data_IF_936139876254
#
_entry.id   IF_936139876254
#
_cell.length_a   1.000
_cell.length_b   1.000
_cell.length_c   1.000
_cell.angle_alpha   90.00
_cell.angle_beta   90.00
_cell.angle_gamma   90.00
#
_symmetry.space_group_name_H-M   'P 1'
#
loop_
_entity.id
_entity.type
_entity.pdbx_description
1 polymer ?
#
# COMPACT_ATOMS: atom_id res chain seq x y z
N UNK A 1 60.00 6.80 -80.32
CA UNK A 1 59.85 5.38 -79.64
C UNK A 1 58.52 4.86 -79.95
N UNK A 2 58.05 3.60 -80.33
CA UNK A 2 57.15 3.03 -80.53
C UNK A 2 56.74 2.54 -79.45
N UNK A 3 55.25 2.55 -79.25
CA UNK A 3 54.32 1.69 -78.53
C UNK A 3 54.64 0.60 -78.29
N UNK A 4 55.47 -0.50 -79.16
CA UNK A 4 55.61 -1.82 -78.63
C UNK A 4 56.79 -1.87 -77.92
N UNK A 5 57.59 -0.55 -77.63
CA UNK A 5 58.80 -0.63 -76.96
C UNK A 5 58.60 -0.46 -75.63
N UNK A 6 57.82 0.95 -75.64
CA UNK A 6 56.92 0.45 -73.73
C UNK A 6 56.54 -0.60 -73.46
N UNK A 7 55.47 -1.17 -74.51
CA UNK A 7 54.59 -2.59 -73.92
C UNK A 7 55.91 -3.27 -73.68
N UNK A 8 56.72 -3.73 -74.50
CA UNK A 8 57.84 -4.84 -74.04
C UNK A 8 58.69 -4.24 -73.00
N UNK A 9 59.11 -3.36 -72.93
CA UNK A 9 59.80 -2.38 -71.33
C UNK A 9 58.84 -3.23 -70.04
N UNK A 10 57.92 -2.79 -70.28
CA UNK A 10 56.64 -2.80 -69.05
C UNK A 10 56.22 -4.53 -68.93
N UNK A 11 56.22 -5.20 -70.22
CA UNK A 11 55.84 -6.75 -69.94
C UNK A 11 57.47 -7.19 -69.32
N UNK A 12 58.58 -6.51 -70.35
CA UNK A 12 59.94 -7.59 -69.51
C UNK A 12 60.05 -7.53 -68.19
N UNK A 13 60.11 -6.08 -67.90
CA UNK A 13 59.80 -5.74 -66.17
C UNK A 13 58.90 -6.55 -65.42
N UNK A 14 57.24 -7.05 -65.72
CA UNK A 14 56.51 -7.84 -65.05
C UNK A 14 57.24 -9.08 -65.23
N UNK A 15 57.11 -9.50 -66.04
CA UNK A 15 57.71 -11.16 -66.08
C UNK A 15 59.45 -11.25 -65.35
N UNK A 16 60.12 -10.27 -65.57
CA UNK A 16 61.33 -10.65 -64.83
C UNK A 16 60.67 -10.02 -63.07
N UNK A 17 60.13 -9.56 -62.70
CA UNK A 17 58.58 -9.21 -61.65
C UNK A 17 57.94 -10.32 -61.77
N UNK A 18 57.78 -11.44 -62.63
CA UNK A 18 56.73 -12.36 -62.48
C UNK A 18 56.75 -13.14 -61.29
N UNK A 19 57.73 -13.50 -60.78
CA UNK A 19 58.11 -14.36 -59.79
C UNK A 19 58.14 -13.49 -58.25
N UNK A 20 58.81 -12.37 -58.66
CA UNK A 20 58.50 -10.98 -57.32
C UNK A 20 56.63 -10.56 -57.13
N UNK A 21 56.42 -10.35 -57.86
CA UNK A 21 54.75 -10.24 -58.05
C UNK A 21 53.88 -11.38 -57.29
N UNK A 22 54.27 -12.44 -57.72
CA UNK A 22 53.41 -13.57 -57.10
C UNK A 22 53.88 -14.06 -55.43
N UNK A 23 55.20 -13.74 -55.20
CA UNK A 23 55.72 -13.50 -53.36
C UNK A 23 54.89 -12.52 -52.77
N UNK A 24 55.26 -11.19 -53.57
CA UNK A 24 54.15 -9.72 -53.14
C UNK A 24 52.60 -9.90 -52.75
N UNK A 25 52.01 -10.79 -53.78
CA UNK A 25 50.83 -11.03 -53.77
C UNK A 25 50.25 -11.89 -52.74
N UNK A 26 51.33 -13.16 -52.84
CA UNK A 26 51.22 -13.93 -51.39
C UNK A 26 51.39 -13.38 -50.25
N UNK A 27 52.75 -12.85 -49.62
CA UNK A 27 52.87 -12.11 -48.79
C UNK A 27 51.78 -11.37 -48.16
N UNK A 28 51.47 -10.36 -49.83
CA UNK A 28 49.84 -9.43 -48.80
C UNK A 28 48.68 -10.28 -48.21
N UNK A 29 48.73 -11.07 -49.32
CA UNK A 29 47.50 -12.19 -49.15
C UNK A 29 46.88 -12.55 -47.40
N UNK A 30 48.96 -13.59 -47.24
CA UNK A 30 48.91 -14.51 -45.76
C UNK A 30 48.98 -12.68 -44.49
N UNK A 31 49.40 -11.80 -44.96
CA UNK A 31 49.08 -10.63 -43.73
C UNK A 31 47.82 -10.33 -43.53
N UNK A 32 47.02 -9.98 -44.68
CA UNK A 32 45.72 -9.27 -44.89
C UNK A 32 44.86 -10.77 -44.14
N UNK A 33 45.07 -12.18 -44.39
CA UNK A 33 44.27 -12.66 -43.76
C UNK A 33 44.58 -13.14 -41.84
N UNK A 34 45.67 -12.68 -41.54
CA UNK A 34 46.27 -12.84 -40.21
C UNK A 34 45.56 -11.48 -39.65
N UNK A 35 45.74 -10.26 -40.23
CA UNK A 35 44.84 -8.89 -40.07
C UNK A 35 43.60 -9.07 -40.25
N UNK A 36 42.52 -9.87 -40.97
CA UNK A 36 41.42 -10.10 -40.82
C UNK A 36 40.86 -10.90 -39.81
N UNK A 37 41.55 -12.26 -39.54
CA UNK A 37 41.25 -12.89 -38.54
C UNK A 37 41.67 -12.34 -37.05
N UNK A 38 42.35 -11.91 -37.09
CA UNK A 38 42.54 -10.69 -35.64
C UNK A 38 41.64 -9.49 -35.76
N UNK A 39 41.11 -8.98 -36.43
CA UNK A 39 39.81 -7.88 -35.96
C UNK A 39 38.88 -8.94 -36.10
N UNK A 40 38.06 -9.66 -36.97
CA UNK A 40 37.48 -10.55 -36.81
C UNK A 40 37.15 -11.25 -35.31
N UNK A 41 38.53 -11.70 -34.64
CA UNK A 41 38.32 -12.93 -33.72
C UNK A 41 38.06 -11.52 -32.29
N UNK A 42 38.70 -10.01 -32.62
CA UNK A 42 38.92 -9.17 -31.22
C UNK A 42 37.21 -8.29 -32.10
N UNK A 43 36.54 -8.60 -32.71
CA UNK A 43 35.65 -8.11 -32.78
C UNK A 43 34.66 -8.89 -32.78
N UNK A 44 34.62 -9.91 -32.33
CA UNK A 44 33.68 -11.55 -31.81
C UNK A 44 33.74 -11.30 -30.74
N UNK A 45 35.52 -11.37 -29.69
CA UNK A 45 35.32 -11.35 -28.15
C UNK A 45 34.61 -10.19 -27.66
N UNK A 46 34.76 -9.03 -28.38
CA UNK A 46 34.28 -7.74 -28.32
C UNK A 46 32.74 -8.11 -27.78
N UNK A 47 32.40 -8.44 -29.20
CA UNK A 47 30.70 -8.38 -29.33
C UNK A 47 30.08 -9.40 -28.11
N UNK A 48 31.02 -10.63 -27.45
CA UNK A 48 30.66 -11.69 -26.70
C UNK A 48 30.58 -11.22 -25.18
N UNK A 49 32.04 -10.20 -25.08
CA UNK A 49 31.82 -9.32 -23.26
C UNK A 49 30.99 -8.80 -23.16
N UNK A 50 30.22 -7.78 -24.52
CA UNK A 50 28.93 -6.79 -24.46
C UNK A 50 27.56 -7.60 -24.45
N UNK A 51 27.60 -8.64 -24.83
CA UNK A 51 26.56 -9.44 -24.43
C UNK A 51 26.50 -10.37 -23.27
N UNK A 52 27.61 -10.69 -22.45
CA UNK A 52 27.80 -10.57 -21.24
C UNK A 52 28.12 -9.80 -20.24
N UNK A 53 28.05 -8.36 -20.28
CA UNK A 53 27.78 -7.67 -19.19
C UNK A 53 26.55 -7.32 -19.59
N UNK A 54 25.90 -6.97 -21.23
CA UNK A 54 24.63 -6.32 -21.38
C UNK A 54 23.37 -7.48 -20.27
N UNK A 55 23.65 -8.88 -20.17
CA UNK A 55 22.94 -10.28 -19.48
C UNK A 55 23.49 -9.89 -18.20
N UNK A 56 24.45 -9.53 -17.60
CA UNK A 56 25.02 -9.74 -16.17
C UNK A 56 24.19 -8.26 -15.47
N UNK A 57 24.12 -7.30 -16.49
CA UNK A 57 23.54 -6.03 -16.00
C UNK A 57 21.66 -6.61 -16.04
N UNK A 58 21.47 -6.70 -17.27
CA UNK A 58 19.82 -6.92 -16.95
C UNK A 58 19.51 -7.90 -15.48
N UNK A 59 20.16 -9.35 -15.77
CA UNK A 59 19.89 -9.66 -15.05
C UNK A 59 20.21 -9.35 -13.03
N UNK A 60 21.19 -8.24 -12.88
CA UNK A 60 21.24 -7.88 -12.04
C UNK A 60 20.22 -6.85 -11.26
N UNK A 61 19.57 -6.36 -12.36
CA UNK A 61 18.50 -5.23 -12.35
C UNK A 61 17.04 -5.95 -12.21
N UNK A 62 17.18 -6.96 -12.94
CA UNK A 62 15.89 -7.93 -12.57
C UNK A 62 15.70 -8.58 -10.84
N UNK A 63 16.89 -8.68 -10.81
CA UNK A 63 17.04 -8.83 -9.41
C UNK A 63 16.86 -8.04 -7.97
N UNK A 64 17.69 -6.79 -8.65
CA UNK A 64 16.80 -5.75 -7.76
C UNK A 64 15.78 -5.37 -7.40
N UNK A 65 14.71 -5.18 -8.72
CA UNK A 65 13.31 -5.06 -8.94
C UNK A 65 12.98 -5.95 -8.31
N UNK A 66 13.01 -7.35 -8.53
CA UNK A 66 11.94 -8.43 -7.67
C UNK A 66 12.30 -8.11 -6.38
N UNK A 67 13.31 -8.05 -5.20
CA UNK A 67 14.01 -7.37 -4.21
C UNK A 67 13.17 -6.50 -3.93
N UNK A 68 13.43 -4.92 -4.39
CA UNK A 68 12.40 -3.90 -4.04
C UNK A 68 11.19 -4.29 -4.50
N UNK A 69 10.53 -4.50 -5.06
CA UNK A 69 8.75 -5.37 -4.99
C UNK A 69 8.59 -6.37 -3.97
N UNK A 70 9.50 -6.97 -3.40
CA UNK A 70 8.48 -8.01 -2.54
C UNK A 70 9.49 -7.67 -1.06
N UNK A 71 9.80 -6.73 -1.39
CA UNK A 71 9.81 -5.13 0.19
C UNK A 71 8.20 -4.65 0.45
N UNK A 72 8.31 -3.83 -1.00
CA UNK A 72 7.13 -2.79 -0.90
C UNK A 72 5.67 -4.07 -0.50
N UNK A 73 5.99 -5.25 -1.01
CA UNK A 73 4.57 -6.17 -1.41
C UNK A 73 4.57 -6.84 0.19
N UNK A 74 5.69 -6.62 0.40
CA UNK A 74 6.07 -7.24 2.36
C UNK A 74 5.49 -6.13 3.40
N UNK A 75 5.83 -4.68 3.26
CA UNK A 75 5.21 -3.54 3.64
C UNK A 75 4.08 -3.49 3.69
N UNK A 76 3.43 -3.50 2.82
CA UNK A 76 2.14 -3.27 2.34
C UNK A 76 1.13 -4.34 2.92
N UNK A 77 1.27 -5.69 2.98
CA UNK A 77 0.72 -6.96 3.59
C UNK A 77 0.68 -6.24 5.39
N UNK A 78 2.15 -6.08 5.57
CA UNK A 78 1.80 -5.88 6.95
C UNK A 78 1.39 -4.74 7.38
N UNK A 79 1.11 -3.08 6.50
CA UNK A 79 0.11 -2.38 6.92
C UNK A 79 -1.44 -3.12 6.65
N UNK A 80 -1.84 -3.39 5.56
CA UNK A 80 -3.03 -3.69 5.68
C UNK A 80 -3.45 -4.98 6.67
N UNK A 81 -2.76 -5.60 7.24
CA UNK A 81 -3.21 -6.60 8.25
C UNK A 81 -3.61 -5.75 9.42
N UNK A 82 -2.61 -4.94 10.04
CA UNK A 82 -2.11 -3.94 11.10
C UNK A 82 -3.93 -2.66 10.74
N UNK A 83 -3.85 -2.51 9.42
CA UNK A 83 -5.19 -1.93 9.39
C UNK A 83 -6.31 -2.64 9.53
N UNK A 84 -6.75 -3.96 9.30
CA UNK A 84 -7.79 -5.23 9.40
C UNK A 84 -7.63 -5.12 10.62
N UNK A 85 -6.72 -5.50 11.41
CA UNK A 85 -7.36 -5.79 12.99
C UNK A 85 -7.91 -4.39 13.68
N UNK A 86 -6.77 -3.28 13.66
CA UNK A 86 -7.73 -2.18 14.01
C UNK A 86 -8.85 -1.67 13.47
N UNK A 87 -9.90 -1.73 12.45
CA UNK A 87 -10.80 -1.42 11.80
C UNK A 87 -11.82 -2.75 12.74
N UNK A 88 -11.45 -3.96 12.59
CA UNK A 88 -12.51 -5.39 13.51
C UNK A 88 -12.23 -4.72 14.86
N UNK A 89 -11.61 -4.20 15.42
CA UNK A 89 -11.14 -4.01 16.57
C UNK A 89 -12.39 -2.83 17.27
N UNK A 90 -12.24 -2.09 16.24
CA UNK A 90 -12.77 -0.98 16.19
C UNK A 90 -14.78 -1.21 16.38
N UNK A 91 -15.19 -2.07 14.79
CA UNK A 91 -16.25 -2.58 14.86
C UNK A 91 -16.82 -3.43 15.98
N UNK A 92 -15.59 -4.02 16.63
CA UNK A 92 -16.46 -4.57 17.67
C UNK A 92 -17.13 -3.65 19.04
N UNK A 93 -15.70 -2.83 19.36
CA UNK A 93 -16.41 -1.63 20.32
C UNK A 93 -17.37 -1.42 19.84
N UNK A 94 -17.62 -0.93 18.58
CA UNK A 94 -19.38 -0.08 18.37
C UNK A 94 -20.22 -0.96 18.66
N UNK A 95 -20.24 -2.35 18.06
CA UNK A 95 -21.10 -3.27 18.68
C UNK A 95 -21.29 -3.25 19.95
N UNK A 96 -20.50 -3.48 20.68
CA UNK A 96 -20.57 -3.56 22.07
C UNK A 96 -21.16 -2.13 22.50
N UNK A 97 -20.74 -0.72 22.04
CA UNK A 97 -21.89 -0.09 22.67
C UNK A 97 -22.98 0.17 21.98
N UNK A 98 -23.73 -0.69 20.92
CA UNK A 98 -24.75 -0.52 20.32
C UNK A 98 -25.80 -1.21 21.63
N UNK A 99 -24.63 -2.76 21.54
CA UNK A 99 -25.74 -3.30 22.83
C UNK A 99 -25.91 -3.19 24.23
N UNK A 100 -24.50 -2.41 24.48
CA UNK A 100 -24.63 -1.09 25.87
C UNK A 100 -25.97 -0.55 25.80
N UNK A 101 -26.10 0.32 24.49
CA UNK A 101 -27.12 1.24 24.23
C UNK A 101 -28.86 0.64 24.38
N UNK A 102 -28.89 -1.04 23.73
CA UNK A 102 -30.27 -1.27 23.44
C UNK A 102 -30.50 -1.59 24.94
N UNK A 103 -29.73 -1.89 25.80
CA UNK A 103 -30.10 -2.40 27.14
C UNK A 103 -30.65 -1.53 27.63
N UNK A 104 -29.87 -0.39 27.65
CA UNK A 104 -30.36 0.89 28.85
C UNK A 104 -31.68 1.50 28.02
N UNK A 105 -31.83 1.24 26.57
CA UNK A 105 -33.10 1.54 25.96
C UNK A 105 -34.26 0.33 27.02
N UNK A 106 -34.20 -1.00 26.79
CA UNK A 106 -35.09 -1.52 27.15
C UNK A 106 -35.45 -1.54 28.94
N UNK A 107 -34.05 -1.27 29.44
CA UNK A 107 -34.18 -1.19 31.09
C UNK A 107 -33.48 -0.10 31.76
N UNK A 108 -34.25 0.98 31.24
CA UNK A 108 -34.07 2.75 32.06
C UNK A 108 -33.69 2.30 33.41
N UNK A 109 -31.93 2.46 33.69
CA UNK A 109 -31.86 2.19 35.38
C UNK A 109 -30.56 2.88 35.32
N UNK A 110 -29.49 3.00 36.89
CA UNK A 110 -28.83 3.45 37.04
C UNK A 110 -27.70 2.73 36.23
N UNK A 111 -27.57 1.35 36.40
CA UNK A 111 -26.74 0.40 36.24
C UNK A 111 -26.40 0.14 34.83
N UNK A 112 -27.28 0.22 34.09
CA UNK A 112 -27.52 0.15 32.47
C UNK A 112 -26.44 1.65 31.67
N UNK A 113 -27.53 2.60 32.30
CA UNK A 113 -26.37 3.99 32.51
C UNK A 113 -24.95 3.83 32.38
N UNK A 114 -24.63 3.32 33.62
CA UNK A 114 -23.21 3.22 34.43
C UNK A 114 -22.58 2.56 33.00
N UNK A 115 -22.94 1.36 32.45
CA UNK A 115 -21.95 0.44 31.30
C UNK A 115 -22.45 0.84 30.37
N UNK A 116 -23.41 1.50 30.07
CA UNK A 116 -23.18 2.07 28.49
C UNK A 116 -22.08 3.43 28.20
N UNK A 117 -22.06 4.42 29.89
CA UNK A 117 -21.02 5.62 29.78
C UNK A 117 -19.38 5.20 29.47
N UNK A 118 -19.39 4.17 30.52
CA UNK A 118 -18.31 3.39 30.67
C UNK A 118 -17.85 2.76 28.99
N UNK A 119 -18.83 2.01 28.34
CA UNK A 119 -18.51 1.72 26.67
C UNK A 119 -18.79 2.86 25.77
N UNK A 120 -19.13 4.01 26.18
CA UNK A 120 -19.00 4.59 25.12
C UNK A 120 -17.39 5.30 25.16
N UNK A 121 -16.96 5.72 26.63
CA UNK A 121 -15.31 6.02 26.62
C UNK A 121 -14.81 5.11 26.07
N UNK A 122 -15.07 3.92 26.29
CA UNK A 122 -13.51 2.65 25.69
C UNK A 122 -13.82 3.25 23.91
N UNK A 123 -15.13 3.34 23.25
CA UNK A 123 -15.10 3.46 21.84
C UNK A 123 -14.23 4.20 20.87
N UNK A 124 -14.52 5.88 22.15
CA UNK A 124 -14.07 7.00 21.74
C UNK A 124 -12.53 6.88 21.89
N UNK A 125 -11.79 6.45 22.95
CA UNK A 125 -10.28 5.99 23.68
C UNK A 125 -10.15 4.96 22.15
N UNK A 126 -10.81 3.89 21.73
CA UNK A 126 -10.36 3.41 20.70
C UNK A 126 -10.17 4.09 19.32
N UNK A 127 -11.63 4.94 18.63
CA UNK A 127 -11.46 5.92 17.37
C UNK A 127 -10.05 6.44 17.57
N UNK A 128 -9.60 7.67 18.63
CA UNK A 128 -8.37 8.11 19.47
C UNK A 128 -7.22 7.56 18.40
N UNK A 129 -7.09 5.53 18.89
CA UNK A 129 -6.14 4.97 19.25
C UNK A 129 -5.65 5.08 17.92
N UNK A 130 -6.77 4.78 16.93
CA UNK A 130 -6.79 4.07 15.55
C UNK A 130 -6.73 5.46 14.78
N UNK A 131 -7.02 6.29 15.41
CA UNK A 131 -6.42 7.94 13.96
C UNK A 131 -5.19 7.77 13.24
N UNK A 132 -4.30 7.10 13.59
CA UNK A 132 -3.04 7.03 12.90
C UNK A 132 -3.23 6.52 11.52
N UNK A 133 -3.85 5.30 11.63
CA UNK A 133 -3.75 3.99 10.93
C UNK A 133 -5.77 3.83 9.66
N UNK A 134 -6.12 4.97 10.08
CA UNK A 134 -7.94 5.20 9.46
C UNK A 134 -7.63 6.54 8.65
N UNK A 135 -7.71 6.13 7.61
CA UNK A 135 -8.52 7.26 6.70
C UNK A 135 -9.01 8.62 7.24
N UNK A 136 -8.61 9.47 7.51
CA UNK A 136 -8.88 10.87 7.91
C UNK A 136 -10.71 11.11 7.56
N UNK A 137 -11.37 10.52 6.59
CA UNK A 137 -12.33 10.57 6.16
C UNK A 137 -13.59 9.60 7.07
N UNK A 138 -12.82 8.24 7.30
CA UNK A 138 -14.20 7.52 7.92
C UNK A 138 -13.62 7.96 9.63
N UNK A 139 -12.30 8.49 9.94
CA UNK A 139 -12.42 9.06 11.23
C UNK A 139 -12.78 10.40 11.70
N UNK A 140 -13.26 11.54 10.79
CA UNK A 140 -13.98 12.54 10.93
C UNK A 140 -15.52 11.98 10.55
N UNK A 141 -15.83 11.02 10.68
CA UNK A 141 -17.55 10.14 10.12
C UNK A 141 -17.78 9.71 11.33
N UNK A 142 -16.92 8.91 11.94
CA UNK A 142 -17.17 8.05 13.06
C UNK A 142 -17.51 9.34 14.26
N UNK A 143 -16.23 10.18 14.42
CA UNK A 143 -16.37 11.06 15.36
C UNK A 143 -17.79 11.90 15.90
N UNK A 144 -18.24 12.42 14.26
CA UNK A 144 -19.82 13.15 14.39
C UNK A 144 -21.00 12.35 14.88
N UNK A 145 -20.84 10.96 14.13
CA UNK A 145 -21.87 10.05 14.44
C UNK A 145 -21.81 9.39 16.12
N UNK A 146 -20.41 9.31 16.74
CA UNK A 146 -20.60 8.98 18.12
C UNK A 146 -21.14 10.43 18.96
N UNK A 147 -20.65 11.65 18.44
CA UNK A 147 -20.98 12.73 18.77
C UNK A 147 -22.58 13.31 19.50
N UNK A 148 -22.79 12.73 18.00
CA UNK A 148 -24.70 13.03 17.71
C UNK A 148 -25.18 12.24 18.97
N UNK A 149 -24.59 10.68 18.75
CA UNK A 149 -25.18 9.60 19.70
C UNK A 149 -25.37 9.85 21.23
N UNK A 150 -24.12 10.04 21.30
CA UNK A 150 -23.84 10.69 22.71
C UNK A 150 -24.53 11.71 23.53
N UNK A 151 -24.55 12.82 22.68
CA UNK A 151 -25.88 13.93 23.27
C UNK A 151 -27.33 13.50 23.06
N UNK A 152 -27.74 12.14 22.09
CA UNK A 152 -29.26 12.03 22.08
C UNK A 152 -29.47 10.98 23.59
N UNK A 153 -28.41 10.60 24.37
CA UNK A 153 -28.12 9.50 25.26
C UNK A 153 -28.42 10.25 26.70
N UNK A 154 -28.17 11.51 26.82
CA UNK A 154 -27.65 12.18 28.26
C UNK A 154 -29.65 12.82 28.35
N UNK A 155 -30.42 13.34 26.94
CA UNK A 155 -31.66 13.54 26.93
C UNK A 155 -32.74 12.43 27.69
N UNK A 156 -32.12 11.31 27.26
CA UNK A 156 -33.30 10.08 27.97
C UNK A 156 -32.75 9.84 29.08
N UNK A 157 -31.75 10.10 29.56
CA UNK A 157 -31.11 9.40 30.78
C UNK A 157 -31.96 10.64 31.73
N UNK A 158 -32.08 12.19 31.70
CA UNK A 158 -32.55 12.90 32.39
C UNK A 158 -33.89 12.87 32.15
N UNK A 159 -34.52 11.84 31.04
CA UNK A 159 -35.78 11.79 31.34
C UNK A 159 -36.46 10.55 32.84
N UNK A 160 -35.27 9.88 32.23
CA UNK A 160 -35.59 8.74 33.41
C UNK A 160 -35.37 9.08 34.96
N UNK A 161 -34.26 10.06 34.96
CA UNK A 161 -34.39 10.76 36.73
C UNK A 161 -35.54 11.39 36.72
N UNK A 162 -36.27 12.25 35.57
CA UNK A 162 -37.42 12.80 36.24
C UNK A 162 -38.75 12.18 36.74
N UNK A 163 -38.61 10.90 35.79
CA UNK A 163 -40.04 10.15 36.20
C UNK A 163 -39.80 9.32 37.48
N UNK A 164 -38.66 9.17 37.72
CA UNK A 164 -38.41 8.75 39.36
C UNK A 164 -38.57 9.45 40.34
N UNK A 165 -38.52 10.60 40.24
CA UNK A 165 -38.30 11.65 41.08
C UNK A 165 -40.11 12.01 41.08
N UNK A 166 -40.65 12.14 40.26
CA UNK A 166 -42.29 11.91 40.28
C UNK A 166 -43.33 10.59 41.09
N UNK A 167 -42.63 9.98 41.27
CA UNK A 167 -42.70 8.63 41.94
C UNK A 167 -42.86 8.78 43.32
N UNK A 168 -41.51 9.62 43.98
CA UNK A 168 -41.25 9.45 45.37
C UNK A 168 -41.87 10.75 46.68
N UNK A 169 -43.16 11.38 45.73
CA UNK A 169 -43.74 12.39 46.31
C UNK A 169 -45.40 12.16 45.81
N UNK A 170 -45.85 11.22 46.64
CA UNK A 170 -47.36 10.85 46.70
C UNK A 170 -47.68 10.26 48.51
N UNK A 171 -47.72 11.33 49.39
CA UNK A 171 -47.51 11.11 50.77
C UNK A 171 -48.95 10.13 50.49
N UNK A 172 -49.45 9.49 51.49
CA UNK A 172 -50.64 8.94 51.92
C UNK A 172 -51.55 9.80 52.05
N UNK A 173 -51.43 10.90 52.78
CA UNK A 173 -52.30 12.11 53.38
C UNK A 173 -53.08 12.80 52.33
N UNK A 174 -52.40 12.85 51.24
CA UNK A 174 -52.71 13.44 49.81
C UNK A 174 -54.13 12.80 49.44
N UNK A 175 -54.22 10.92 49.13
CA UNK A 175 -55.22 10.27 49.05
C UNK A 175 -55.92 10.94 49.98
N UNK A 176 -56.30 10.63 51.27
CA UNK A 176 -57.34 10.54 51.93
C UNK A 176 -58.15 11.98 51.52
N UNK A 177 -57.89 13.07 51.74
CA UNK A 177 -58.17 14.30 51.65
C UNK A 177 -59.33 13.99 50.24
N UNK A 178 -58.60 13.60 48.87
CA UNK A 178 -58.94 13.42 47.66
C UNK A 178 -60.40 12.75 47.69
N UNK A 179 -60.04 11.20 48.66
CA UNK A 179 -61.44 10.38 48.39
C UNK A 179 -62.63 10.99 49.49
N UNK A 180 -62.04 12.18 50.51
CA UNK A 180 -63.30 12.36 51.30
C UNK A 180 -64.08 13.74 50.42
N UNK A 181 -63.25 14.65 49.62
CA UNK A 181 -64.08 15.31 48.50
C UNK A 181 -64.92 15.03 47.69
N UNK A 182 -64.54 13.56 47.15
CA UNK A 182 -65.47 12.66 46.16
C UNK A 182 -66.46 11.86 46.83
N UNK A 183 -66.89 11.95 48.26
CA UNK A 183 -67.99 11.21 48.92
C UNK A 183 -69.56 12.50 49.04
N UNK A 184 -68.69 13.91 49.86
CA UNK A 184 -69.35 14.77 49.55
C UNK A 184 -70.48 15.52 48.81
N UNK A 185 -70.17 15.34 47.61
CA UNK A 185 -70.63 15.65 46.09
C UNK A 185 -71.53 14.24 45.71
#
# INVERSE_FOLDING_TARGET
MTWDDAFKIVSSVLVSIGGGAAILFGLSSWLGKIWAEKILNSDRDRYQRQIETLKSELSSDVERLKSELALKLEISKRFSEKQFHLYNDLWSSLCDLKIAGDSLWERANKLNAKKFAEQLKKTEDQIFRSSLLIENWHYEKLKELIDRFSKFQFGKTRLIDLRNRSTDQVEPQDIEFTMALLHES
#
